data_IF_347167021745
#
_entry.id   IF_347167021745
#
_cell.length_a   1.000
_cell.length_b   1.000
_cell.length_c   1.000
_cell.angle_alpha   90.00
_cell.angle_beta   90.00
_cell.angle_gamma   90.00
#
_symmetry.space_group_name_H-M   'P 1'
#
loop_
_entity.id
_entity.type
_entity.pdbx_description
1 polymer ?
#
# COMPACT_ATOMS: atom_id res chain seq x y z
N UNK A 1 58.64 -45.14 59.79
CA UNK A 1 57.40 -44.59 59.21
C UNK A 1 57.46 -43.94 58.81
N UNK A 2 57.83 -42.73 57.81
CA UNK A 2 58.09 -41.15 57.76
C UNK A 2 56.21 -41.08 56.96
N UNK A 3 55.66 -40.47 57.05
CA UNK A 3 54.39 -39.53 56.80
C UNK A 3 54.83 -38.11 56.50
N UNK A 4 54.57 -37.89 54.55
CA UNK A 4 54.76 -36.33 54.45
C UNK A 4 53.34 -35.85 54.50
N UNK A 5 53.72 -35.07 55.10
CA UNK A 5 52.64 -34.36 54.93
C UNK A 5 52.98 -33.16 53.87
N UNK A 6 51.78 -33.27 52.57
CA UNK A 6 52.02 -32.51 51.29
C UNK A 6 51.10 -31.21 51.50
N UNK A 7 51.49 -29.50 51.95
CA UNK A 7 50.89 -28.67 52.39
C UNK A 7 51.15 -27.62 50.69
N UNK A 8 49.65 -28.01 50.61
CA UNK A 8 49.23 -27.05 49.42
C UNK A 8 49.05 -25.70 49.33
N UNK A 9 50.06 -25.10 48.81
CA UNK A 9 50.32 -23.61 48.99
C UNK A 9 49.19 -22.53 47.89
N UNK A 10 48.77 -22.24 48.48
CA UNK A 10 47.30 -21.37 48.28
C UNK A 10 47.90 -19.82 47.62
N UNK A 11 48.36 -19.73 46.30
CA UNK A 11 48.88 -18.77 46.18
C UNK A 11 47.86 -17.54 45.89
N UNK A 12 48.17 -16.79 46.47
CA UNK A 12 47.25 -15.36 46.89
C UNK A 12 47.38 -15.15 44.64
N UNK A 13 46.09 -14.39 44.55
CA UNK A 13 46.22 -14.17 42.93
C UNK A 13 47.22 -12.76 43.23
N UNK A 14 47.80 -12.77 42.73
CA UNK A 14 49.09 -11.29 42.90
C UNK A 14 48.36 -10.42 41.76
N UNK A 15 49.15 -9.09 42.59
CA UNK A 15 49.11 -8.06 42.42
C UNK A 15 48.58 -7.53 40.73
N UNK A 16 49.50 -8.86 40.24
CA UNK A 16 49.80 -8.83 38.52
C UNK A 16 48.45 -8.98 37.95
N UNK A 17 47.17 -10.02 38.24
CA UNK A 17 46.60 -10.56 38.06
C UNK A 17 45.05 -8.98 37.94
N UNK A 18 45.02 -8.69 38.96
CA UNK A 18 44.31 -7.24 38.78
C UNK A 18 44.59 -6.37 38.24
N UNK A 19 45.86 -5.68 37.64
CA UNK A 19 46.57 -4.74 36.86
C UNK A 19 46.23 -5.30 35.43
N UNK A 20 46.60 -7.04 35.11
CA UNK A 20 45.77 -7.21 33.67
C UNK A 20 44.54 -7.39 33.58
N UNK A 21 44.09 -7.47 34.61
CA UNK A 21 42.42 -7.10 34.25
C UNK A 21 42.13 -6.17 33.86
N UNK A 22 42.47 -4.81 35.16
CA UNK A 22 42.40 -3.17 34.68
C UNK A 22 42.97 -3.19 32.77
N UNK A 23 43.97 -3.36 32.97
CA UNK A 23 44.69 -3.05 31.54
C UNK A 23 43.59 -3.81 30.20
N UNK A 24 43.14 -5.35 30.60
CA UNK A 24 42.05 -5.15 29.50
C UNK A 24 40.72 -4.35 29.34
N UNK A 25 40.25 -4.08 30.29
CA UNK A 25 39.46 -3.73 30.66
C UNK A 25 39.61 -1.83 29.73
N UNK A 26 40.45 -1.78 30.01
CA UNK A 26 40.81 0.15 29.54
C UNK A 26 41.05 0.02 27.99
N UNK A 27 41.42 -1.61 27.52
CA UNK A 27 41.37 -1.62 25.95
C UNK A 27 40.40 -1.64 25.37
N UNK A 28 39.20 -2.40 25.80
CA UNK A 28 37.97 -2.95 25.35
C UNK A 28 37.20 -1.70 25.62
N UNK A 29 37.06 -0.99 26.46
CA UNK A 29 36.43 0.58 26.76
C UNK A 29 37.26 1.43 25.96
N UNK A 30 38.31 1.41 25.25
CA UNK A 30 39.26 2.34 24.20
C UNK A 30 38.70 1.88 22.79
N UNK A 31 38.38 0.37 22.84
CA UNK A 31 38.33 0.00 21.43
C UNK A 31 36.62 0.59 21.16
N UNK A 32 35.53 -0.05 22.16
CA UNK A 32 34.40 0.52 22.09
C UNK A 32 34.13 2.43 21.72
N UNK A 33 35.20 3.23 22.48
CA UNK A 33 35.23 4.29 22.43
C UNK A 33 35.36 4.81 20.85
N UNK A 34 36.51 4.06 20.23
CA UNK A 34 36.96 4.24 19.13
C UNK A 34 35.87 3.67 17.94
N UNK A 35 35.00 2.40 18.16
CA UNK A 35 33.87 2.18 17.48
C UNK A 35 33.02 3.42 17.45
N UNK A 36 32.74 3.74 17.95
CA UNK A 36 31.25 4.97 18.54
C UNK A 36 32.31 5.84 17.95
N UNK A 37 33.26 6.74 17.71
CA UNK A 37 33.74 7.65 17.54
C UNK A 37 33.67 7.09 15.79
N UNK A 38 34.31 6.00 15.22
CA UNK A 38 34.00 5.95 13.89
C UNK A 38 32.55 5.66 13.71
N UNK A 39 31.92 5.09 13.97
CA UNK A 39 30.81 5.34 13.54
C UNK A 39 29.67 6.26 13.29
N UNK A 40 29.93 7.31 14.55
CA UNK A 40 29.58 8.34 14.48
C UNK A 40 30.29 9.32 12.93
N UNK A 41 31.91 9.28 12.17
CA UNK A 41 32.29 10.22 11.40
C UNK A 41 31.77 9.36 10.36
N UNK A 42 31.42 8.30 10.43
CA UNK A 42 31.06 7.53 8.81
C UNK A 42 29.80 7.61 8.95
N UNK A 43 28.81 7.96 9.63
CA UNK A 43 27.26 8.39 9.31
C UNK A 43 27.43 9.71 9.05
N UNK A 44 27.74 10.51 9.15
CA UNK A 44 27.45 12.06 9.10
C UNK A 44 28.42 12.63 8.05
N UNK A 45 29.21 11.19 7.29
CA UNK A 45 30.22 11.37 5.99
C UNK A 45 29.54 10.65 4.77
N UNK A 46 28.32 9.45 5.31
CA UNK A 46 27.63 9.00 4.43
C UNK A 46 26.39 10.22 4.27
N UNK A 47 25.75 10.61 4.97
CA UNK A 47 24.59 10.89 4.83
C UNK A 47 24.98 12.60 3.61
N UNK A 48 26.11 13.37 4.26
CA UNK A 48 26.92 14.49 2.69
C UNK A 48 26.78 13.36 1.37
N UNK A 49 27.34 12.47 1.33
CA UNK A 49 27.67 12.11 0.33
C UNK A 49 26.31 11.06 -0.42
N UNK A 50 25.42 10.86 0.36
CA UNK A 50 24.04 10.19 -0.18
C UNK A 50 23.13 11.53 -1.15
N UNK A 51 23.77 12.57 -0.77
CA UNK A 51 22.54 13.91 -1.35
C UNK A 51 23.00 14.38 -2.41
N UNK A 52 24.91 13.84 -2.79
CA UNK A 52 24.78 14.28 -4.12
C UNK A 52 24.60 13.39 -5.58
N UNK A 53 23.49 14.00 -5.99
CA UNK A 53 23.50 13.20 -7.31
C UNK A 53 24.84 13.57 -8.01
N UNK A 54 25.82 12.78 -8.64
CA UNK A 54 27.03 12.62 -9.29
C UNK A 54 26.47 13.00 -10.71
N UNK A 55 25.59 12.44 -11.19
CA UNK A 55 25.36 12.93 -12.61
C UNK A 55 23.60 13.66 -13.02
N UNK A 56 22.91 14.85 -12.78
CA UNK A 56 22.21 15.29 -13.20
C UNK A 56 20.91 15.30 -14.64
N UNK A 57 21.71 14.33 -15.51
CA UNK A 57 21.23 14.27 -16.41
C UNK A 57 21.24 12.91 -16.85
N UNK A 58 19.91 12.29 -17.30
CA UNK A 58 20.30 10.61 -17.32
C UNK A 58 20.75 10.14 -18.86
N UNK A 59 20.85 11.77 -19.95
CA UNK A 59 21.29 11.36 -20.94
C UNK A 59 23.26 11.70 -20.76
N UNK A 60 23.18 12.58 -19.70
CA UNK A 60 24.66 12.88 -19.10
C UNK A 60 25.65 10.97 -18.80
N UNK A 61 24.54 10.50 -18.01
CA UNK A 61 24.56 9.40 -17.34
C UNK A 61 25.58 8.46 -18.43
N UNK A 62 24.46 8.05 -19.50
CA UNK A 62 24.40 7.17 -20.26
C UNK A 62 25.99 7.16 -21.48
N UNK A 63 26.29 8.78 -21.39
CA UNK A 63 27.87 9.17 -21.82
C UNK A 63 28.90 9.13 -21.37
N UNK A 64 28.63 8.44 -19.96
CA UNK A 64 29.82 8.52 -19.31
C UNK A 64 30.16 6.79 -19.04
N UNK A 65 28.99 6.03 -18.90
CA UNK A 65 28.64 4.30 -18.71
C UNK A 65 29.38 3.52 -19.31
N UNK A 66 29.87 4.19 -20.86
CA UNK A 66 30.42 3.48 -21.98
C UNK A 66 30.39 2.09 -21.93
N UNK A 67 28.71 2.17 -21.91
CA UNK A 67 27.85 0.81 -22.03
C UNK A 67 27.60 -0.07 -21.07
N UNK A 68 27.86 0.45 -19.50
CA UNK A 68 27.93 -0.24 -18.56
C UNK A 68 26.71 0.36 -17.70
N UNK A 69 25.86 0.91 -19.05
CA UNK A 69 24.26 1.46 -18.41
C UNK A 69 23.42 0.87 -16.91
N UNK A 70 23.35 -0.57 -17.53
CA UNK A 70 22.87 -1.33 -16.29
C UNK A 70 23.05 -1.28 -15.11
N UNK A 71 24.45 -1.60 -14.95
CA UNK A 71 24.97 -1.50 -13.89
C UNK A 71 24.82 0.20 -13.08
N UNK A 72 25.30 0.58 -13.95
CA UNK A 72 24.87 1.98 -13.93
C UNK A 72 23.54 2.07 -12.78
N UNK A 73 22.96 2.04 -14.16
CA UNK A 73 21.13 1.59 -13.08
C UNK A 73 21.14 1.04 -11.67
N UNK A 74 21.77 0.15 -11.25
CA UNK A 74 21.63 -0.81 -10.44
C UNK A 74 22.39 0.01 -8.96
N UNK A 75 23.38 0.76 -9.67
CA UNK A 75 23.56 1.59 -8.35
C UNK A 75 23.37 2.96 -8.25
N UNK A 76 22.60 3.36 -9.16
CA UNK A 76 21.10 4.33 -8.88
C UNK A 76 20.02 4.42 -8.36
N UNK A 77 19.75 2.73 -8.83
CA UNK A 77 18.33 2.27 -7.65
C UNK A 77 18.65 1.84 -6.35
N UNK A 78 19.85 1.50 -5.62
CA UNK A 78 20.56 1.28 -4.33
C UNK A 78 20.07 2.77 -4.02
N UNK A 79 20.90 3.33 -4.13
CA UNK A 79 21.16 5.04 -3.66
C UNK A 79 19.68 5.08 -3.70
N UNK A 80 19.01 5.21 -4.42
CA UNK A 80 17.41 5.55 -4.33
C UNK A 80 16.67 4.77 -2.75
N UNK A 81 16.94 3.56 -2.72
CA UNK A 81 16.34 2.79 -1.55
C UNK A 81 17.12 3.25 -0.33
N UNK A 82 18.81 3.35 -0.29
CA UNK A 82 18.88 4.15 0.75
C UNK A 82 18.70 5.31 0.81
N UNK A 83 18.28 6.33 0.37
CA UNK A 83 17.85 7.61 0.58
C UNK A 83 16.62 7.51 0.52
N UNK A 84 15.44 6.79 0.40
CA UNK A 84 14.25 6.38 1.08
C UNK A 84 14.10 6.62 2.44
N UNK A 85 15.12 4.78 2.69
CA UNK A 85 15.33 4.54 4.13
C UNK A 85 15.90 5.35 5.02
N UNK A 86 16.99 5.80 4.63
CA UNK A 86 17.68 6.75 5.58
C UNK A 86 16.68 7.94 5.57
N UNK A 87 15.76 8.81 4.77
CA UNK A 87 15.02 9.87 5.12
C UNK A 87 13.75 9.32 6.00
N UNK A 88 13.38 8.04 5.74
CA UNK A 88 12.23 7.81 6.86
C UNK A 88 12.62 7.55 8.04
N UNK A 89 13.89 7.04 8.60
CA UNK A 89 14.46 6.44 9.72
C UNK A 89 14.87 8.10 10.73
N UNK A 90 14.84 9.05 9.86
CA UNK A 90 15.31 10.64 10.55
C UNK A 90 13.69 11.34 10.60
N UNK A 91 14.06 11.68 11.88
CA UNK A 91 12.61 13.05 12.11
C UNK A 91 12.08 13.82 11.04
N UNK A 92 11.82 14.95 11.24
CA UNK A 92 10.95 15.77 10.62
C UNK A 92 12.55 16.91 10.38
N UNK A 93 12.78 16.77 8.77
CA UNK A 93 13.70 17.91 7.98
C UNK A 93 13.51 18.18 7.13
N UNK A 94 13.90 19.41 7.20
CA UNK A 94 13.79 20.15 5.85
C UNK A 94 14.49 19.19 4.43
N UNK A 95 13.63 19.08 2.99
CA UNK A 95 14.49 18.98 1.93
C UNK A 95 14.20 17.49 2.08
N UNK A 96 13.28 16.63 2.73
CA UNK A 96 13.41 15.21 2.78
C UNK A 96 12.82 14.87 1.60
N UNK A 97 13.41 13.28 1.06
CA UNK A 97 13.33 12.75 -0.09
C UNK A 97 13.36 13.34 -1.61
N UNK A 98 13.81 14.75 -1.42
CA UNK A 98 14.14 15.63 -3.08
C UNK A 98 15.17 14.68 -3.74
N UNK A 99 15.85 13.71 -3.80
CA UNK A 99 16.56 13.11 -4.45
C UNK A 99 16.17 12.27 -5.38
N UNK A 100 14.55 11.42 -4.37
CA UNK A 100 14.35 9.97 -4.08
C UNK A 100 13.37 9.93 -6.20
N UNK A 101 13.16 11.33 -6.43
CA UNK A 101 12.41 10.81 -7.87
C UNK A 101 13.49 11.66 -8.76
N UNK A 102 14.61 12.61 -8.46
CA UNK A 102 15.73 12.10 -9.28
C UNK A 102 16.91 10.65 -9.45
N UNK A 103 16.90 10.05 -8.66
CA UNK A 103 17.78 9.09 -8.42
C UNK A 103 16.30 8.21 -9.27
N UNK A 104 15.14 8.15 -8.88
CA UNK A 104 14.61 6.95 -9.88
C UNK A 104 14.44 7.21 -11.49
N UNK A 105 14.15 8.54 -11.25
CA UNK A 105 14.60 9.08 -12.85
C UNK A 105 15.84 8.45 -13.69
N UNK A 106 16.87 8.65 -13.17
CA UNK A 106 18.55 8.25 -13.80
C UNK A 106 18.13 6.79 -13.75
N UNK A 107 18.12 6.11 -12.70
CA UNK A 107 17.79 4.83 -12.89
C UNK A 107 16.79 4.13 -14.24
N UNK A 108 15.71 4.40 -14.05
CA UNK A 108 14.73 4.18 -15.18
C UNK A 108 15.27 4.74 -16.61
N UNK A 109 16.02 6.18 -16.72
CA UNK A 109 16.72 6.47 -17.75
C UNK A 109 17.87 5.46 -18.36
N UNK A 110 18.76 5.11 -17.97
CA UNK A 110 19.96 4.14 -17.65
C UNK A 110 19.45 2.99 -18.13
N UNK A 111 18.51 2.44 -17.17
CA UNK A 111 17.92 0.85 -17.86
C UNK A 111 16.16 1.54 -17.85
N UNK A 112 15.64 1.44 -18.85
CA UNK A 112 14.23 1.63 -19.49
C UNK A 112 13.11 0.35 -19.24
N UNK A 113 14.03 -0.80 -18.93
CA UNK A 113 13.32 -1.95 -18.67
C UNK A 113 13.58 -2.72 -17.30
N UNK A 114 14.14 -1.50 -15.95
CA UNK A 114 14.48 -2.00 -15.12
C UNK A 114 12.58 -2.14 -14.61
N UNK A 115 12.00 -3.09 -14.02
CA UNK A 115 10.54 -3.00 -13.99
C UNK A 115 10.89 -2.84 -12.31
N UNK A 116 11.82 -3.11 -11.28
CA UNK A 116 11.22 -2.74 -10.21
C UNK A 116 11.32 -1.48 -9.72
N UNK A 117 12.41 -0.68 -10.50
CA UNK A 117 12.82 0.35 -10.01
C UNK A 117 11.21 1.54 -10.23
N UNK A 118 10.39 1.12 -11.46
CA UNK A 118 9.29 1.78 -11.92
C UNK A 118 8.16 1.59 -10.50
N UNK A 119 8.28 0.38 -10.56
CA UNK A 119 6.94 -0.15 -9.66
C UNK A 119 7.26 -0.10 -8.41
N UNK A 120 8.37 -0.09 -7.81
CA UNK A 120 9.00 0.10 -6.14
C UNK A 120 8.81 1.96 -5.80
N UNK A 121 9.82 1.82 -7.18
CA UNK A 121 9.59 3.78 -6.96
C UNK A 121 8.44 4.29 -6.79
N UNK A 122 7.45 3.89 -7.58
CA UNK A 122 6.27 4.51 -7.45
C UNK A 122 5.48 4.51 -6.16
N UNK A 123 5.62 3.49 -5.38
CA UNK A 123 5.40 2.92 -3.89
C UNK A 123 5.84 4.08 -2.91
N UNK A 124 7.42 4.11 -3.11
CA UNK A 124 8.05 5.14 -2.50
C UNK A 124 7.71 6.55 -2.62
N UNK A 125 7.17 6.89 -3.43
CA UNK A 125 6.77 8.29 -3.91
C UNK A 125 6.16 8.80 -3.70
N UNK A 126 4.37 7.59 -3.62
CA UNK A 126 3.25 8.00 -3.19
C UNK A 126 3.14 7.62 -1.96
N UNK A 127 3.68 7.21 -1.09
CA UNK A 127 3.59 6.55 0.51
C UNK A 127 3.46 8.35 1.10
N UNK A 128 2.36 8.33 1.95
CA UNK A 128 2.47 9.54 2.66
C UNK A 128 3.16 10.13 3.28
N UNK A 129 3.06 11.14 3.83
CA UNK A 129 4.03 11.67 5.08
C UNK A 129 3.10 10.91 6.24
N UNK A 130 4.45 10.95 7.40
CA UNK A 130 5.89 11.15 7.34
C UNK A 130 6.40 9.96 7.15
N UNK A 131 5.78 8.99 6.55
CA UNK A 131 6.52 7.45 5.94
C UNK A 131 6.80 8.00 4.47
N UNK A 132 6.55 8.53 4.05
CA UNK A 132 7.06 9.08 2.52
C UNK A 132 7.07 10.41 1.72
N UNK A 133 7.30 10.75 0.61
CA UNK A 133 7.49 12.29 -0.21
C UNK A 133 5.54 12.26 0.15
N UNK A 134 4.58 11.63 -0.19
CA UNK A 134 3.50 12.24 -0.64
C UNK A 134 3.41 12.62 -2.25
N UNK A 135 3.71 12.25 -3.09
CA UNK A 135 4.38 12.95 -4.29
C UNK A 135 3.32 11.76 -5.32
N UNK A 136 2.11 11.24 -5.02
CA UNK A 136 1.35 10.58 -6.03
C UNK A 136 1.36 10.74 -7.85
N UNK A 137 1.74 12.25 -7.80
CA UNK A 137 2.16 12.68 -9.11
C UNK A 137 3.29 12.70 -9.83
N UNK A 138 4.52 12.23 -9.25
CA UNK A 138 5.92 11.75 -9.72
C UNK A 138 5.42 10.54 -9.80
N UNK A 139 5.14 9.60 -8.99
CA UNK A 139 4.72 8.16 -8.83
C UNK A 139 4.05 7.94 -10.56
N UNK A 140 2.96 8.39 -10.73
CA UNK A 140 1.98 8.39 -11.96
C UNK A 140 3.22 8.48 -13.42
N UNK A 141 3.85 9.84 -13.04
CA UNK A 141 4.87 10.03 -14.08
C UNK A 141 5.60 9.31 -14.52
N UNK A 142 6.65 8.55 -13.11
CA UNK A 142 7.64 7.70 -13.36
C UNK A 142 7.02 6.36 -14.08
N UNK A 143 5.72 5.76 -13.79
CA UNK A 143 5.19 4.78 -14.03
C UNK A 143 5.03 5.24 -15.91
N UNK A 144 4.20 6.10 -16.61
CA UNK A 144 3.92 6.68 -17.17
C UNK A 144 5.44 6.57 -18.71
N UNK A 145 6.31 6.62 -17.36
CA UNK A 145 7.89 7.35 -18.45
C UNK A 145 8.08 5.59 -18.67
N UNK A 146 7.93 4.12 -17.57
CA UNK A 146 7.88 3.31 -17.75
C UNK A 146 6.61 2.32 -18.67
N UNK A 147 6.08 2.83 -19.33
CA UNK A 147 5.03 3.18 -19.87
C UNK A 147 5.31 2.95 -21.58
N UNK A 148 5.96 4.01 -22.19
CA UNK A 148 6.74 4.51 -22.79
C UNK A 148 7.64 3.47 -23.63
N UNK A 149 8.77 3.00 -22.48
CA UNK A 149 9.64 1.53 -22.78
C UNK A 149 8.92 0.41 -22.97
N UNK A 150 7.67 0.07 -22.54
CA UNK A 150 6.64 -1.09 -22.06
C UNK A 150 5.37 -0.87 -22.14
N UNK A 151 5.04 -0.56 -23.73
CA UNK A 151 3.75 -0.22 -23.50
C UNK A 151 2.71 -1.21 -23.44
N UNK A 152 3.03 -2.24 -23.33
CA UNK A 152 1.70 -3.46 -23.18
C UNK A 152 2.21 -4.06 -22.08
N UNK A 153 2.76 -3.33 -20.84
CA UNK A 153 3.40 -3.85 -19.75
C UNK A 153 2.09 -3.94 -18.65
N UNK A 154 1.49 -4.62 -18.66
CA UNK A 154 -0.07 -4.43 -17.17
C UNK A 154 -0.06 -4.33 -16.72
N UNK A 155 1.22 -4.42 -15.74
CA UNK A 155 1.47 -4.14 -14.40
C UNK A 155 2.08 -2.58 -14.06
N UNK A 156 1.89 -1.69 -15.09
CA UNK A 156 2.06 -0.36 -15.11
C UNK A 156 1.01 0.13 -15.15
N UNK A 157 0.13 -0.25 -15.58
CA UNK A 157 -0.90 -0.14 -16.01
C UNK A 157 -1.87 0.00 -14.30
N UNK A 158 -1.93 -1.38 -13.72
CA UNK A 158 -2.48 -1.64 -12.60
C UNK A 158 -1.58 -0.73 -11.70
N UNK A 159 -0.14 -0.05 -11.72
CA UNK A 159 0.39 0.36 -10.39
C UNK A 159 -0.55 1.97 -10.66
N UNK A 160 -0.56 2.26 -12.03
CA UNK A 160 -1.09 3.60 -11.76
C UNK A 160 -2.67 3.74 -11.29
N UNK A 161 -3.08 2.97 -11.78
CA UNK A 161 -4.41 2.64 -11.35
C UNK A 161 -4.59 2.43 -9.66
N UNK A 162 -3.59 1.73 -9.10
CA UNK A 162 -3.48 1.55 -7.83
C UNK A 162 -3.23 2.89 -6.89
N UNK A 163 -2.41 4.21 -7.30
CA UNK A 163 -2.11 4.98 -6.89
C UNK A 163 -3.38 6.18 -7.34
N UNK A 164 -4.12 6.22 -8.11
CA UNK A 164 -5.65 6.77 -8.21
C UNK A 164 -6.18 6.56 -7.41
N UNK A 165 -6.55 5.05 -6.75
CA UNK A 165 -7.30 4.15 -5.78
C UNK A 165 -7.26 5.15 -4.30
N UNK A 166 -5.85 4.34 -3.89
CA UNK A 166 -5.18 4.66 -2.74
C UNK A 166 -4.96 5.68 -2.19
N UNK A 167 -4.32 6.29 -3.31
CA UNK A 167 -3.79 7.70 -2.81
C UNK A 167 -4.42 9.25 -3.10
N UNK A 168 -5.15 9.09 -4.30
CA UNK A 168 -5.89 10.05 -4.48
C UNK A 168 -7.07 9.80 -4.73
N UNK A 169 -7.95 8.63 -4.19
CA UNK A 169 -9.39 8.30 -4.02
C UNK A 169 -10.10 8.26 -5.03
N UNK A 170 -9.40 8.91 -6.03
CA UNK A 170 -10.06 8.67 -7.66
C UNK A 170 -10.36 7.44 -8.20
N UNK A 171 -11.63 6.85 -7.62
CA UNK A 171 -12.11 5.47 -8.30
C UNK A 171 -12.08 5.59 -9.31
N UNK A 172 -13.12 6.49 -10.11
CA UNK A 172 -13.58 6.66 -11.34
C UNK A 172 -12.15 6.23 -12.48
N UNK A 173 -11.29 7.13 -12.40
CA UNK A 173 -10.00 7.46 -13.24
C UNK A 173 -9.19 5.64 -12.54
N UNK A 174 -9.22 5.66 -11.65
CA UNK A 174 -8.77 4.14 -10.87
C UNK A 174 -9.39 2.51 -11.77
N UNK A 175 -10.74 2.85 -12.14
CA UNK A 175 -11.12 1.66 -12.81
C UNK A 175 -10.50 2.03 -14.44
N UNK A 176 -10.48 2.68 -15.30
CA UNK A 176 -10.30 3.12 -16.02
C UNK A 176 -8.78 2.26 -16.24
N UNK A 177 -7.74 2.85 -15.77
CA UNK A 177 -6.39 2.05 -15.59
C UNK A 177 -6.62 0.76 -15.50
N UNK A 178 -7.18 0.30 -14.57
CA UNK A 178 -7.49 -1.03 -14.43
C UNK A 178 -8.21 -1.69 -15.77
N UNK A 179 -9.11 -1.32 -16.16
CA UNK A 179 -9.42 -1.57 -17.90
C UNK A 179 -8.55 -2.01 -18.59
N UNK A 180 -7.92 -0.83 -18.40
CA UNK A 180 -6.67 -0.53 -19.58
C UNK A 180 -5.68 -1.83 -19.26
N UNK A 181 -5.18 -2.40 -18.34
CA UNK A 181 -4.54 -3.11 -17.50
C UNK A 181 -4.85 -4.65 -18.07
N UNK A 182 -6.52 -4.32 -17.52
CA UNK A 182 -6.65 -6.09 -17.93
C UNK A 182 -6.63 -6.14 -19.56
N UNK A 183 -7.12 -5.07 -20.75
CA UNK A 183 -6.36 -5.44 -22.14
C UNK A 183 -5.41 -5.99 -22.54
N UNK A 184 -4.15 -5.28 -21.59
CA UNK A 184 -3.17 -6.01 -22.08
C UNK A 184 -2.77 -7.27 -22.20
N UNK A 185 -1.68 -7.69 -23.14
CA UNK A 185 -1.43 -8.89 -23.02
C UNK A 185 -0.76 -9.73 -22.11
N UNK A 186 -1.64 -10.71 -21.58
CA UNK A 186 -1.15 -11.87 -20.33
C UNK A 186 -1.47 -11.05 -19.43
N UNK A 187 -2.44 -10.31 -19.60
CA UNK A 187 -3.16 -9.43 -18.01
C UNK A 187 -3.80 -10.71 -17.41
N UNK A 188 -3.82 -10.71 -16.03
CA UNK A 188 -4.58 -11.56 -15.26
C UNK A 188 -5.80 -11.19 -15.34
N UNK A 189 -7.16 -12.25 -15.00
CA UNK A 189 -8.26 -12.30 -15.52
C UNK A 189 -9.25 -11.53 -14.20
N UNK A 190 -8.76 -11.19 -12.75
CA UNK A 190 -8.88 -10.62 -11.70
C UNK A 190 -9.02 -9.19 -12.15
N UNK A 191 -8.29 -8.40 -12.38
CA UNK A 191 -8.60 -7.01 -13.17
C UNK A 191 -9.51 -6.16 -13.42
N UNK A 192 -10.41 -7.40 -14.26
CA UNK A 192 -11.58 -7.02 -14.54
C UNK A 192 -13.06 -6.70 -13.15
N UNK A 193 -12.69 -7.74 -12.57
CA UNK A 193 -13.61 -7.40 -11.14
C UNK A 193 -13.34 -6.78 -10.64
N UNK A 194 -11.78 -6.41 -10.88
CA UNK A 194 -10.86 -5.09 -9.36
C UNK A 194 -11.64 -3.48 -9.93
N UNK A 195 -11.74 -3.88 -11.50
CA UNK A 195 -12.26 -1.85 -12.19
C UNK A 195 -13.45 -1.63 -11.90
N UNK A 196 -14.66 -2.97 -12.32
CA UNK A 196 -16.16 -2.91 -11.60
C UNK A 196 -16.08 -2.81 -10.20
N UNK A 197 -15.13 -3.16 -9.39
CA UNK A 197 -15.15 -2.95 -7.68
C UNK A 197 -14.97 -1.49 -7.51
N UNK A 198 -14.23 -1.37 -8.01
CA UNK A 198 -13.83 0.27 -7.91
C UNK A 198 -14.83 1.18 -8.18
N UNK A 199 -15.41 0.91 -9.44
CA UNK A 199 -16.62 2.12 -10.09
C UNK A 199 -18.06 1.79 -8.38
N UNK A 200 -17.85 0.23 -7.92
CA UNK A 200 -19.27 0.19 -7.06
C UNK A 200 -18.53 1.17 -5.27
N UNK A 201 -17.56 1.08 -5.14
CA UNK A 201 -16.94 1.77 -4.27
C UNK A 201 -16.63 3.33 -4.56
N UNK A 202 -16.38 4.05 -5.61
CA UNK A 202 -16.99 5.34 -6.45
C UNK A 202 -18.29 5.53 -6.50
N UNK A 203 -19.21 5.01 -5.93
CA UNK A 203 -20.85 5.21 -5.91
C UNK A 203 -20.94 5.43 -7.91
N UNK A 204 -20.34 5.52 -8.50
CA UNK A 204 -20.82 4.87 -10.07
C UNK A 204 -21.07 3.70 -10.50
N UNK A 205 -22.78 3.50 -9.67
CA UNK A 205 -23.42 2.26 -9.93
C UNK A 205 -23.74 1.80 -11.07
N UNK A 206 -24.36 2.93 -12.12
CA UNK A 206 -24.30 2.60 -13.58
C UNK A 206 -22.95 2.00 -14.08
N UNK A 207 -21.98 2.42 -14.37
CA UNK A 207 -20.60 2.17 -15.28
C UNK A 207 -20.37 0.55 -14.13
N UNK A 208 -20.46 0.84 -12.93
CA UNK A 208 -19.69 -1.09 -12.57
C UNK A 208 -21.28 -1.67 -12.83
N UNK A 209 -22.61 -1.32 -12.97
CA UNK A 209 -23.51 -2.41 -13.18
C UNK A 209 -23.09 -2.93 -14.82
N UNK A 210 -22.69 -2.10 -16.00
CA UNK A 210 -22.31 -2.54 -17.14
C UNK A 210 -21.18 -3.76 -17.42
N UNK A 211 -20.08 -2.87 -16.70
CA UNK A 211 -18.95 -3.71 -16.38
C UNK A 211 -19.45 -5.31 -15.89
N UNK A 212 -20.06 -5.18 -14.31
CA UNK A 212 -20.27 -6.70 -13.92
C UNK A 212 -21.31 -7.13 -14.61
N UNK A 213 -22.37 -7.15 -15.79
CA UNK A 213 -22.97 -7.48 -17.04
C UNK A 213 -22.15 -8.19 -17.84
N UNK A 214 -21.04 -7.33 -18.46
CA UNK A 214 -19.84 -7.41 -19.47
C UNK A 214 -19.11 -8.82 -19.21
N UNK A 215 -18.78 -9.10 -17.64
CA UNK A 215 -18.30 -9.99 -16.63
C UNK A 215 -18.92 -11.54 -16.52
N UNK A 216 -20.31 -11.34 -16.45
CA UNK A 216 -21.39 -12.42 -16.54
C UNK A 216 -21.19 -13.13 -17.64
N UNK A 217 -20.45 -12.44 -19.03
CA UNK A 217 -20.18 -13.64 -20.30
C UNK A 217 -19.28 -14.13 -20.01
N UNK A 218 -18.35 -14.15 -19.07
CA UNK A 218 -16.95 -14.86 -18.79
C UNK A 218 -17.05 -16.59 -19.28
N UNK A 219 -16.08 -17.01 -19.18
CA UNK A 219 -16.09 -18.79 -19.85
C UNK A 219 -15.93 -19.51 -18.42
N UNK A 220 -15.29 -18.28 -17.44
CA UNK A 220 -14.75 -18.63 -16.34
C UNK A 220 -16.09 -18.76 -14.90
N UNK A 221 -16.32 -19.68 -14.68
CA UNK A 221 -17.37 -19.79 -13.86
C UNK A 221 -17.16 -19.14 -12.26
N UNK A 222 -16.18 -18.86 -11.74
CA UNK A 222 -16.12 -18.05 -10.80
C UNK A 222 -16.08 -16.21 -10.77
N UNK A 223 -15.75 -15.87 -12.49
CA UNK A 223 -15.86 -15.10 -13.13
C UNK A 223 -17.71 -14.71 -12.91
N UNK A 224 -18.02 -15.31 -13.47
CA UNK A 224 -19.67 -15.43 -13.05
C UNK A 224 -20.37 -15.47 -11.94
N UNK A 225 -19.95 -16.14 -11.14
CA UNK A 225 -20.29 -16.38 -9.68
C UNK A 225 -20.13 -15.06 -8.92
N UNK A 226 -18.97 -14.27 -9.00
CA UNK A 226 -18.93 -13.07 -8.68
C UNK A 226 -19.57 -12.13 -9.26
N UNK A 227 -19.59 -11.99 -10.53
CA UNK A 227 -20.66 -10.78 -11.13
C UNK A 227 -22.21 -10.96 -10.93
N UNK A 228 -22.66 -12.07 -10.57
CA UNK A 228 -24.08 -12.24 -10.62
C UNK A 228 -24.07 -11.45 -8.64
N UNK A 229 -23.51 -11.95 -7.84
CA UNK A 229 -23.31 -11.61 -6.58
C UNK A 229 -23.05 -9.65 -6.26
N UNK A 230 -22.23 -9.47 -7.50
CA UNK A 230 -22.05 -8.05 -7.58
C UNK A 230 -23.33 -6.96 -7.89
N UNK A 231 -23.63 -7.82 -9.28
CA UNK A 231 -24.92 -7.28 -9.52
C UNK A 231 -26.29 -7.28 -8.51
N UNK A 232 -26.56 -8.17 -7.57
CA UNK A 232 -27.63 -8.37 -6.48
C UNK A 232 -26.96 -7.50 -5.52
N UNK A 233 -25.45 -7.06 -5.09
CA UNK A 233 -25.17 -5.89 -4.20
C UNK A 233 -25.59 -4.88 -4.79
N UNK A 234 -25.48 -4.40 -6.24
CA UNK A 234 -26.03 -3.30 -6.78
C UNK A 234 -27.30 -3.23 -6.61
N UNK A 235 -28.17 -4.30 -6.86
CA UNK A 235 -29.95 -4.00 -6.67
C UNK A 235 -29.97 -3.37 -4.92
N UNK A 236 -29.07 -4.05 -4.15
CA UNK A 236 -29.51 -4.01 -2.96
C UNK A 236 -29.15 -2.93 -2.48
N UNK A 237 -28.01 -2.12 -2.60
CA UNK A 237 -28.16 -0.67 -2.63
C UNK A 237 -28.40 0.36 -3.36
N UNK A 238 -28.94 -0.15 -4.25
CA UNK A 238 -30.13 0.70 -4.80
C UNK A 238 -31.45 0.69 -4.05
N UNK A 239 -32.13 -0.34 -3.59
CA UNK A 239 -33.44 -0.86 -3.01
C UNK A 239 -32.89 -0.15 -1.53
N UNK A 240 -31.84 0.26 -0.87
CA UNK A 240 -31.66 0.48 0.39
C UNK A 240 -31.40 1.83 -0.20
N UNK A 241 -31.40 2.94 -0.91
CA UNK A 241 -31.58 4.42 -0.61
C UNK A 241 -32.80 4.59 -1.10
N UNK A 242 -33.69 3.87 -1.72
CA UNK A 242 -35.02 4.07 -1.87
C UNK A 242 -35.97 3.89 -0.87
N UNK A 243 -35.48 2.96 -0.22
CA UNK A 243 -36.61 2.56 1.25
C UNK A 243 -36.03 3.61 2.48
N UNK A 244 -34.68 4.13 2.47
CA UNK A 244 -34.16 4.55 3.30
C UNK A 244 -34.52 6.22 3.28
N UNK A 245 -34.95 6.74 1.91
CA UNK A 245 -35.81 7.54 2.03
C UNK A 245 -37.26 8.17 2.61
N UNK A 246 -37.87 6.63 2.47
CA UNK A 246 -39.22 6.27 2.49
C UNK A 246 -39.20 6.67 3.96
N UNK A 247 -38.24 5.93 4.70
CA UNK A 247 -37.72 5.79 6.50
C UNK A 247 -37.99 6.98 7.05
N UNK A 248 -36.93 7.86 6.26
CA UNK A 248 -36.92 9.12 6.46
C UNK A 248 -37.83 10.05 6.28
N UNK A 249 -38.45 9.93 6.00
CA UNK A 249 -39.68 10.16 5.42
C UNK A 249 -41.09 10.59 6.76
N UNK A 250 -40.96 9.09 7.11
CA UNK A 250 -42.19 8.96 7.92
C UNK A 250 -41.43 8.16 9.44
N UNK A 251 -40.68 8.66 9.87
CA UNK A 251 -40.43 8.59 11.27
C UNK A 251 -41.25 7.98 12.04
N UNK A 252 -40.96 7.37 12.97
CA UNK A 252 -41.81 6.62 14.46
C UNK A 252 -42.16 7.97 14.84
N UNK A 253 -43.57 7.49 15.81
CA UNK A 253 -43.55 8.39 17.07
C UNK A 253 -42.56 8.67 18.04
N UNK A 254 -42.29 10.18 18.61
CA UNK A 254 -41.25 10.04 19.54
C UNK A 254 -40.74 9.29 20.44
N UNK A 255 -39.70 8.64 20.99
CA UNK A 255 -39.98 7.72 22.02
C UNK A 255 -39.95 5.89 21.54
N UNK A 256 -40.19 6.17 20.38
CA UNK A 256 -40.78 4.42 19.13
C UNK A 256 -39.52 3.75 18.47
N UNK A 257 -39.07 2.65 18.97
CA UNK A 257 -38.00 2.58 18.05
C UNK A 257 -38.59 2.21 16.42
N UNK A 258 -37.09 2.45 15.90
CA UNK A 258 -37.67 2.10 14.24
C UNK A 258 -37.68 0.33 14.08
N UNK A 259 -39.26 -0.01 13.28
CA UNK A 259 -39.11 -1.35 13.25
C UNK A 259 -40.10 -1.41 11.68
N UNK A 260 -39.70 -2.69 10.99
CA UNK A 260 -40.37 -2.94 10.12
C UNK A 260 -42.25 -3.52 10.14
N UNK A 261 -41.90 -3.96 11.76
CA UNK A 261 -43.51 -4.02 12.07
C UNK A 261 -44.47 -3.25 12.40
N UNK A 262 -43.64 -1.83 13.25
CA UNK A 262 -44.51 -0.81 12.55
C UNK A 262 -44.74 -0.01 11.31
N UNK A 263 -43.79 -0.02 10.25
CA UNK A 263 -43.86 0.31 9.22
C UNK A 263 -45.07 -0.36 8.44
N UNK A 264 -45.34 -1.63 8.49
CA UNK A 264 -46.11 -2.42 7.94
C UNK A 264 -47.40 -2.43 8.96
N UNK A 265 -47.80 -2.18 10.33
CA UNK A 265 -48.86 -1.39 10.39
C UNK A 265 -49.78 -0.19 10.18
N UNK A 266 -48.38 0.88 9.56
CA UNK A 266 -48.59 2.00 9.11
C UNK A 266 -49.02 2.04 7.62
N UNK A 267 -49.56 0.84 7.37
CA UNK A 267 -49.37 0.11 5.33
C UNK A 267 -47.84 0.86 4.66
N UNK A 268 -47.08 1.46 5.38
CA UNK A 268 -46.00 1.97 4.61
C UNK A 268 -45.42 0.98 3.77
N UNK A 269 -44.84 0.07 4.22
CA UNK A 269 -44.58 -1.51 3.61
C UNK A 269 -45.46 -2.37 3.53
N UNK A 270 -45.92 -3.28 2.69
CA UNK A 270 -46.66 -4.59 2.52
C UNK A 270 -45.96 -5.48 3.64
N UNK A 271 -45.17 -5.64 3.98
CA UNK A 271 -44.46 -6.40 5.15
C UNK A 271 -42.50 -5.98 5.03
N UNK A 272 -42.06 -7.35 5.69
CA UNK A 272 -40.76 -7.06 5.60
C UNK A 272 -39.93 -7.32 4.75
N UNK A 273 -39.37 -6.53 3.79
CA UNK A 273 -38.64 -6.59 2.65
C UNK A 273 -37.08 -7.19 2.46
N UNK A 274 -37.61 -7.91 1.61
CA UNK A 274 -36.26 -9.14 1.15
C UNK A 274 -35.36 -8.37 0.89
N UNK A 275 -34.16 -9.11 1.06
CA UNK A 275 -33.07 -8.33 -0.56
C UNK A 275 -32.92 -9.25 -1.71
N UNK A 276 -32.26 -9.06 -2.39
CA UNK A 276 -31.77 -9.69 -3.45
C UNK A 276 -31.20 -11.37 -3.60
N UNK A 277 -31.56 -11.70 -2.28
CA UNK A 277 -30.59 -13.19 -2.25
C UNK A 277 -31.71 -13.81 -1.30
N UNK A 278 -33.17 -12.89 -0.98
CA UNK A 278 -34.40 -13.38 -0.12
C UNK A 278 -34.05 -13.25 1.34
N UNK A 279 -32.94 -12.42 2.16
CA UNK A 279 -32.87 -12.23 3.31
C UNK A 279 -33.43 -11.11 3.56
N UNK A 280 -34.21 -10.77 4.71
CA UNK A 280 -34.60 -9.65 5.47
C UNK A 280 -33.64 -8.55 5.87
N UNK A 281 -34.25 -7.15 5.07
CA UNK A 281 -33.37 -6.26 5.53
C UNK A 281 -33.45 -6.10 7.12
N UNK A 282 -31.79 -5.80 7.56
CA UNK A 282 -32.08 -4.97 9.37
C UNK A 282 -32.31 -3.58 9.07
N UNK A 283 -32.77 -3.37 9.77
CA UNK A 283 -33.03 -1.58 10.23
C UNK A 283 -32.84 -1.81 11.20
N UNK A 284 -31.78 -0.48 12.00
CA UNK A 284 -31.21 -0.38 13.49
C UNK A 284 -32.79 0.68 14.18
N UNK A 285 -32.65 0.46 15.13
CA UNK A 285 -34.14 0.49 15.70
C UNK A 285 -33.85 1.52 16.58
N UNK A 286 -32.48 2.43 16.74
CA UNK A 286 -32.03 3.81 17.02
C UNK A 286 -32.32 5.18 15.91
N UNK A 287 -31.42 4.70 14.91
CA UNK A 287 -30.73 5.80 13.74
C UNK A 287 -32.32 5.43 12.47
N UNK A 288 -33.02 4.02 12.71
CA UNK A 288 -33.72 3.57 10.83
C UNK A 288 -32.62 3.56 10.02
N UNK A 289 -31.36 3.80 10.35
CA UNK A 289 -30.37 3.17 8.87
C UNK A 289 -30.70 1.65 8.96
N UNK A 290 -31.02 1.39 7.42
CA UNK A 290 -31.06 0.61 6.67
C UNK A 290 -29.79 -0.56 5.79
N UNK A 291 -29.86 -1.50 6.38
CA UNK A 291 -28.48 -2.46 6.05
C UNK A 291 -28.67 -3.43 5.70
N UNK A 292 -28.12 -4.43 4.75
CA UNK A 292 -28.14 -6.15 4.62
C UNK A 292 -27.85 -7.07 5.56
N UNK A 293 -28.47 -7.77 6.27
CA UNK A 293 -28.14 -8.46 7.20
C UNK A 293 -27.21 -9.21 6.77
N UNK A 294 -26.17 -9.32 8.09
CA UNK A 294 -24.73 -10.31 8.20
C UNK A 294 -25.07 -11.91 7.86
N UNK A 295 -26.35 -12.21 7.87
CA UNK A 295 -26.73 -13.50 7.29
C UNK A 295 -27.01 -13.56 5.72
N UNK A 296 -26.70 -12.69 5.55
CA UNK A 296 -27.49 -12.41 3.75
C UNK A 296 -26.13 -13.40 2.98
N UNK A 297 -26.25 -13.84 1.75
CA UNK A 297 -25.32 -14.13 1.00
C UNK A 297 -24.61 -13.05 0.26
N UNK A 298 -25.32 -11.70 0.01
CA UNK A 298 -24.67 -10.53 -0.15
C UNK A 298 -23.68 -10.37 0.58
N UNK A 299 -23.88 -10.36 2.14
CA UNK A 299 -23.02 -10.09 3.07
C UNK A 299 -21.18 -10.33 3.02
N UNK A 300 -20.34 -9.52 3.16
CA UNK A 300 -20.06 -8.23 2.97
C UNK A 300 -20.39 -7.14 1.97
N UNK A 301 -20.88 -6.04 2.54
CA UNK A 301 -21.32 -5.29 1.22
C UNK A 301 -20.33 -4.81 0.64
N UNK A 302 -20.46 -4.25 -0.46
CA UNK A 302 -18.82 -3.19 -0.72
C UNK A 302 -18.81 -2.39 -0.13
N UNK A 303 -17.70 -1.45 0.58
CA UNK A 303 -17.91 -0.28 1.53
C UNK A 303 -17.08 0.59 0.76
N UNK A 304 -16.95 1.96 1.02
CA UNK A 304 -15.98 2.24 0.77
C UNK A 304 -14.77 2.44 1.84
N UNK A 305 -13.41 2.34 1.42
CA UNK A 305 -12.59 2.39 1.93
C UNK A 305 -12.45 3.47 2.96
N UNK A 306 -12.11 3.47 4.12
CA UNK A 306 -12.27 4.52 5.24
C UNK A 306 -10.91 5.28 5.24
#
# INVERSE_FOLDING_TARGET
MTGTSAAAAHSKPGVSAFVYGLAAAAIVAAAIGAQIARDRIYQQRERDTERILYVRSGEAAKRITLDFDALAADVYWIRAIQHYGGDRLVGARAHKYELLYPLLDLTTTLDPYFTIAYRFGAIFLSEPAPGGPGRPDQAIGLLQKGLIAQPTKWQYFHDVAFVHYWHLRDFKTAADWFQRAADQPNAPNWLRPLAAGMLTAGNDRSSARLLWSQILESDQEWLRTTATRSLRQLDALDFIDKVQAIVRRYPPAPGTPYSWIDFARRGIFRGIPLDPAGTPYEIDPATGTISVSKDSPLFPMPSLPS
#
